data_IF_449340213654
#
_entry.id   IF_449340213654
#
_cell.length_a   1.000
_cell.length_b   1.000
_cell.length_c   1.000
_cell.angle_alpha   90.00
_cell.angle_beta   90.00
_cell.angle_gamma   90.00
#
_symmetry.space_group_name_H-M   'P 1'
#
loop_
_entity.id
_entity.type
_entity.pdbx_description
1 polymer ?
#
# COMPACT_ATOMS: atom_id res chain seq x y z
N UNK A 1 -25.10 -21.30 0.47
CA UNK A 1 -24.41 -20.20 0.82
C UNK A 1 -23.12 -19.64 -0.03
N UNK A 2 -23.02 -18.41 -0.28
CA UNK A 2 -21.81 -17.66 -1.09
C UNK A 2 -20.68 -17.38 -0.71
N UNK A 3 -19.73 -17.63 -1.18
CA UNK A 3 -18.38 -17.49 -0.76
C UNK A 3 -17.88 -15.90 -1.17
N UNK A 4 -17.10 -15.32 -0.76
CA UNK A 4 -16.69 -14.03 -1.46
C UNK A 4 -15.33 -14.08 -0.89
N UNK A 5 -14.61 -13.43 -1.78
CA UNK A 5 -12.74 -13.54 -1.66
C UNK A 5 -12.37 -12.14 -1.38
N UNK A 6 -11.71 -11.62 -0.42
CA UNK A 6 -11.37 -10.15 -0.84
C UNK A 6 -9.53 -10.45 -0.16
N UNK A 7 -8.97 -11.16 -0.84
CA UNK A 7 -7.71 -11.73 -0.39
C UNK A 7 -6.70 -10.50 -1.20
N UNK A 8 -7.05 -9.62 -1.68
CA UNK A 8 -6.29 -8.46 -2.29
C UNK A 8 -4.88 -9.37 -2.96
N UNK A 9 -3.71 -8.78 -2.50
CA UNK A 9 -2.89 -9.18 -2.98
C UNK A 9 -2.40 -10.73 -3.24
N UNK A 10 -2.96 -11.65 -1.98
CA UNK A 10 -2.70 -12.75 -1.72
C UNK A 10 -4.27 -13.43 -2.97
N UNK A 11 -5.05 -13.00 -3.51
CA UNK A 11 -5.37 -13.51 -4.60
C UNK A 11 -5.12 -14.70 -5.81
N UNK A 12 -4.11 -14.33 -6.05
CA UNK A 12 -3.30 -15.30 -7.32
C UNK A 12 -2.97 -16.42 -6.51
N UNK A 13 -2.76 -16.81 -5.21
CA UNK A 13 -2.92 -18.00 -4.93
C UNK A 13 -3.96 -18.89 -4.76
N UNK A 14 -5.29 -17.96 -5.16
CA UNK A 14 -6.51 -18.59 -5.05
C UNK A 14 -7.42 -18.98 -6.12
N UNK A 15 -7.23 -17.76 -7.39
CA UNK A 15 -7.95 -17.58 -8.31
C UNK A 15 -6.90 -17.17 -9.62
N UNK A 16 -7.10 -17.36 -11.00
CA UNK A 16 -6.43 -16.99 -12.07
C UNK A 16 -7.26 -15.90 -12.57
N UNK A 17 -6.92 -14.34 -11.66
CA UNK A 17 -7.04 -13.20 -12.28
C UNK A 17 -5.90 -12.19 -12.37
N UNK A 18 -5.84 -11.66 -13.07
CA UNK A 18 -4.65 -10.45 -13.18
C UNK A 18 -4.73 -9.56 -12.15
N UNK A 19 -4.12 -10.02 -10.59
CA UNK A 19 -3.76 -9.60 -9.74
C UNK A 19 -1.93 -9.88 -9.12
N UNK A 20 -1.39 -9.19 -9.26
CA UNK A 20 -0.15 -9.57 -9.00
C UNK A 20 0.05 -8.83 -7.54
N UNK A 21 0.89 -9.71 -6.68
CA UNK A 21 0.89 -9.00 -5.62
C UNK A 21 2.46 -8.16 -5.59
N UNK A 22 2.37 -7.26 -4.56
CA UNK A 22 3.02 -5.73 -4.59
C UNK A 22 3.01 -5.21 -3.17
N UNK A 23 4.83 -5.80 -2.54
CA UNK A 23 5.05 -5.45 -1.32
C UNK A 23 5.44 -3.70 -1.48
N UNK A 24 4.27 -2.96 -0.53
CA UNK A 24 5.02 -1.76 0.02
C UNK A 24 4.94 -1.96 1.35
N UNK A 25 6.33 -0.97 1.22
CA UNK A 25 7.62 -0.30 2.41
C UNK A 25 7.07 0.94 3.48
N UNK A 26 6.70 0.65 4.34
CA UNK A 26 6.84 1.77 5.28
C UNK A 26 7.48 2.39 6.09
N UNK A 27 7.62 3.39 6.75
CA UNK A 27 8.35 3.73 7.88
C UNK A 27 7.77 4.38 8.58
N UNK A 28 8.11 4.45 9.90
CA UNK A 28 7.50 6.35 10.81
C UNK A 28 8.21 6.23 12.19
N UNK A 29 8.30 7.78 12.49
CA UNK A 29 8.91 8.22 13.37
C UNK A 29 8.35 7.93 14.79
N UNK A 30 9.27 8.07 15.49
CA UNK A 30 9.28 8.68 16.54
C UNK A 30 8.18 10.00 17.06
N UNK A 31 7.69 10.95 17.77
CA UNK A 31 6.91 11.75 18.28
C UNK A 31 8.22 12.92 18.15
N UNK A 32 8.15 13.93 16.65
CA UNK A 32 9.11 14.56 17.24
C UNK A 32 8.33 16.56 17.58
N UNK A 33 9.23 16.44 18.18
CA UNK A 33 8.26 17.76 19.25
C UNK A 33 8.63 19.31 18.02
N UNK A 34 7.11 20.07 18.25
CA UNK A 34 6.61 20.74 17.54
C UNK A 34 6.75 20.62 15.73
N UNK A 35 6.49 19.63 15.72
CA UNK A 35 6.31 19.09 14.08
C UNK A 35 5.37 19.80 13.41
N UNK A 36 6.16 20.80 12.18
CA UNK A 36 4.75 21.81 11.60
C UNK A 36 4.73 21.85 10.48
N UNK A 37 4.34 20.07 10.08
CA UNK A 37 3.50 19.42 9.11
C UNK A 37 2.41 19.11 9.22
N UNK A 38 1.39 19.27 8.64
CA UNK A 38 0.10 18.78 8.77
C UNK A 38 -0.37 18.79 7.16
N UNK A 39 -0.72 17.36 6.98
CA UNK A 39 -1.75 16.55 5.94
C UNK A 39 -1.17 15.66 5.33
N UNK A 40 -1.22 15.26 3.73
CA UNK A 40 -1.15 14.18 2.83
C UNK A 40 -0.62 14.31 1.89
N UNK A 41 0.71 14.00 1.71
CA UNK A 41 1.15 14.57 0.55
C UNK A 41 2.65 13.19 -0.18
N UNK A 42 2.02 13.46 -1.48
CA UNK A 42 3.07 12.58 -2.72
C UNK A 42 3.70 13.88 -3.22
N UNK A 43 5.00 12.49 -3.49
CA UNK A 43 5.97 13.13 -4.39
C UNK A 43 6.38 11.84 -5.29
N UNK A 44 7.20 12.44 -6.59
CA UNK A 44 7.65 11.42 -7.84
C UNK A 44 6.00 10.33 -8.50
N UNK A 45 5.56 11.24 -8.92
CA UNK A 45 3.90 10.91 -9.30
C UNK A 45 3.15 9.75 -8.67
N UNK A 46 3.43 9.77 -7.18
CA UNK A 46 3.17 8.92 -6.19
C UNK A 46 3.55 7.72 -5.80
N UNK A 47 4.76 7.44 -6.06
CA UNK A 47 5.53 6.47 -5.78
C UNK A 47 6.10 6.72 -4.47
N UNK A 48 5.99 8.38 -3.64
CA UNK A 48 6.13 8.18 -2.04
C UNK A 48 4.91 8.90 -2.08
N UNK A 49 4.48 8.50 -0.90
CA UNK A 49 3.42 9.19 0.00
C UNK A 49 4.25 9.58 1.19
N UNK A 50 3.65 10.57 1.91
CA UNK A 50 3.78 10.65 3.79
C UNK A 50 2.53 11.43 4.45
N UNK A 51 2.22 11.57 5.51
CA UNK A 51 1.42 12.35 6.33
C UNK A 51 2.42 12.30 7.81
N UNK A 52 1.21 13.69 8.08
CA UNK A 52 1.25 13.14 9.50
C UNK A 52 0.41 12.33 10.43
N UNK A 53 0.93 12.01 11.51
CA UNK A 53 -0.01 11.14 12.65
C UNK A 53 0.85 11.17 13.92
N UNK A 54 0.09 11.51 15.26
CA UNK A 54 0.26 11.58 15.74
C UNK A 54 1.55 12.70 16.40
N UNK A 55 2.10 13.59 16.10
CA UNK A 55 3.22 14.26 16.15
C UNK A 55 4.50 13.36 15.62
N UNK A 56 4.38 12.18 14.53
CA UNK A 56 5.53 11.33 13.71
C UNK A 56 4.44 11.81 12.61
N UNK A 57 5.90 11.53 11.19
CA UNK A 57 5.92 11.55 9.84
C UNK A 57 5.88 10.36 9.61
N UNK A 58 4.56 9.52 9.36
CA UNK A 58 4.35 8.04 8.41
C UNK A 58 5.05 8.68 7.03
N UNK A 59 5.95 7.74 6.11
CA UNK A 59 6.77 7.73 4.29
C UNK A 59 6.43 6.12 4.52
N UNK A 60 5.65 6.08 3.18
CA UNK A 60 6.02 4.90 2.41
C UNK A 60 6.22 5.26 0.79
N UNK A 61 6.37 4.05 0.16
CA UNK A 61 6.63 3.81 -1.38
C UNK A 61 7.50 3.78 -1.68
N UNK A 62 8.48 4.09 -2.67
CA UNK A 62 9.39 3.33 -3.45
C UNK A 62 9.74 2.08 -4.22
N UNK A 63 8.51 1.29 -4.11
CA UNK A 63 8.69 0.18 -4.83
C UNK A 63 9.09 0.44 -6.78
N UNK A 64 9.18 1.26 -7.00
CA UNK A 64 10.02 1.43 -8.58
C UNK A 64 11.05 1.91 -8.52
N UNK A 65 11.69 1.55 -7.43
CA UNK A 65 13.20 0.93 -7.62
C UNK A 65 13.43 -0.18 -7.62
N UNK A 66 12.35 -1.29 -7.32
CA UNK A 66 13.15 -2.44 -7.55
C UNK A 66 11.85 -2.82 -7.64
N UNK A 67 10.89 -3.18 -9.01
CA UNK A 67 9.18 -3.68 -9.20
C UNK A 67 9.48 -5.27 -8.66
N UNK A 68 10.66 -5.86 -9.51
CA UNK A 68 11.34 -7.11 -9.53
C UNK A 68 10.79 -7.91 -8.77
N UNK A 69 11.87 -7.58 -7.69
CA UNK A 69 12.24 -8.02 -6.06
C UNK A 69 10.47 -7.89 -5.33
N UNK A 70 10.41 -6.41 -5.73
CA UNK A 70 8.29 -6.23 -4.16
C UNK A 70 7.53 -6.82 -5.53
N UNK A 71 7.58 -7.56 -6.40
CA UNK A 71 6.04 -8.30 -6.84
C UNK A 71 6.67 -9.78 -6.22
N UNK A 72 5.98 -9.49 -4.84
CA UNK A 72 6.06 -11.18 -3.99
C UNK A 72 5.19 -11.20 -3.42
N UNK A 73 4.66 -12.13 -2.58
CA UNK A 73 3.58 -12.45 -1.68
C UNK A 73 4.32 -12.15 0.03
N UNK A 74 5.42 -12.16 0.10
CA UNK A 74 6.42 -12.17 0.94
C UNK A 74 6.49 -10.90 1.69
N UNK A 75 6.22 -11.19 3.20
CA UNK A 75 6.64 -9.83 3.97
C UNK A 75 7.99 -9.46 4.00
N UNK A 76 8.88 -8.22 4.28
CA UNK A 76 10.21 -7.73 4.57
C UNK A 76 10.46 -6.55 3.96
N UNK A 77 11.82 -6.26 4.23
CA UNK A 77 12.00 -4.72 4.16
C UNK A 77 13.39 -4.74 3.34
N UNK A 78 13.43 -4.13 1.80
CA UNK A 78 14.81 -4.20 1.53
C UNK A 78 15.28 -2.49 1.45
N UNK A 79 16.94 -3.05 1.90
CA UNK A 79 17.83 -1.76 2.36
C UNK A 79 17.62 -0.39 0.99
N UNK A 80 17.66 -1.22 -0.22
CA UNK A 80 17.15 -0.20 -1.59
C UNK A 80 16.35 0.90 -0.81
N UNK A 81 14.99 0.57 -0.59
CA UNK A 81 13.81 0.97 -0.62
C UNK A 81 14.08 1.91 0.59
N UNK A 82 14.12 1.19 1.76
CA UNK A 82 14.63 1.72 3.30
C UNK A 82 15.56 3.07 3.36
N UNK A 83 16.50 2.36 2.87
CA UNK A 83 17.57 4.14 2.66
C UNK A 83 16.95 4.87 1.56
N UNK A 84 16.55 4.69 0.66
CA UNK A 84 15.65 5.83 -0.13
C UNK A 84 14.67 6.53 0.77
N UNK A 85 13.91 5.65 1.46
CA UNK A 85 12.87 6.55 2.71
C UNK A 85 13.44 7.40 3.80
N UNK A 86 14.51 6.75 4.62
CA UNK A 86 15.33 7.51 5.24
C UNK A 86 15.84 9.21 4.81
N UNK A 87 16.34 8.63 3.83
CA UNK A 87 16.94 10.16 2.61
C UNK A 87 16.30 10.78 2.24
N UNK A 88 14.79 10.68 1.86
CA UNK A 88 13.73 11.44 1.90
C UNK A 88 13.32 11.79 3.22
N UNK A 89 13.12 11.52 4.28
CA UNK A 89 13.17 12.12 5.37
C UNK A 89 14.49 13.32 6.05
N UNK A 90 15.37 12.66 5.54
CA UNK A 90 16.55 13.72 5.95
C UNK A 90 16.69 14.98 5.29
N UNK A 91 16.20 14.92 3.52
CA UNK A 91 16.79 15.67 2.91
C UNK A 91 15.92 16.69 2.44
N UNK A 92 14.60 16.03 2.99
CA UNK A 92 13.41 16.48 2.22
C UNK A 92 12.01 17.11 2.86
N UNK A 93 11.98 16.00 3.78
CA UNK A 93 10.58 15.97 4.20
C UNK A 93 10.99 16.75 5.68
N UNK A 94 12.28 16.07 6.51
CA UNK A 94 12.96 17.19 8.08
C UNK A 94 13.99 17.70 7.73
N UNK A 95 14.46 18.64 6.97
CA UNK A 95 15.84 19.10 6.47
C UNK A 95 15.95 19.80 8.29
N UNK A 96 17.05 19.50 8.51
CA UNK A 96 17.86 20.32 9.36
C UNK A 96 16.84 19.59 10.94
N UNK A 97 15.67 18.75 10.67
CA UNK A 97 14.99 18.58 11.97
C UNK A 97 15.45 17.17 12.40
N UNK A 98 15.74 16.99 13.67
CA UNK A 98 16.37 15.65 14.50
C UNK A 98 14.75 14.81 14.61
N UNK A 99 15.21 13.27 14.26
CA UNK A 99 14.18 12.68 14.15
C UNK A 99 14.64 10.71 14.26
N UNK A 100 14.21 9.96 14.94
CA UNK A 100 14.18 8.55 14.88
C UNK A 100 13.23 8.13 14.43
N UNK A 101 13.30 7.03 14.15
CA UNK A 101 12.79 6.21 13.24
C UNK A 101 12.28 4.87 14.33
N UNK A 102 10.89 4.75 14.44
CA UNK A 102 10.14 4.12 15.75
C UNK A 102 10.17 2.57 14.89
N UNK A 103 9.61 2.64 13.85
CA UNK A 103 8.92 1.10 13.43
C UNK A 103 9.38 1.18 12.31
N UNK A 104 8.95 -0.07 11.34
CA UNK A 104 9.30 -0.18 10.05
C UNK A 104 8.07 -1.86 9.54
N UNK A 105 7.72 -1.68 9.03
CA UNK A 105 6.78 -2.48 8.20
C UNK A 105 6.32 -2.46 6.48
N UNK A 106 6.22 -4.20 6.38
CA UNK A 106 5.84 -4.13 5.11
C UNK A 106 4.32 -4.32 4.46
N UNK A 107 3.28 -4.32 3.47
CA UNK A 107 2.21 -4.79 3.50
C UNK A 107 2.27 -5.49 1.74
N UNK A 108 1.40 -6.24 0.96
CA UNK A 108 1.26 -7.04 0.10
C UNK A 108 -0.10 -6.16 -0.15
N UNK A 109 -0.05 -5.22 -1.48
CA UNK A 109 -1.23 -4.90 -2.30
C UNK A 109 -1.28 -6.10 -3.49
N UNK A 110 -2.30 -6.06 -3.83
CA UNK A 110 -3.40 -6.14 -5.08
C UNK A 110 -2.96 -5.21 -6.24
N UNK A 111 -1.66 -5.66 -7.53
CA UNK A 111 -1.74 -4.72 -8.32
C UNK A 111 -2.09 -5.33 -9.44
N UNK A 112 -2.05 -4.68 -10.69
CA UNK A 112 -2.48 -4.95 -12.13
C UNK A 112 -1.78 -4.20 -13.66
N UNK A 113 -2.29 -4.73 -14.63
CA UNK A 113 -1.74 -3.82 -15.60
C UNK A 113 -3.19 -2.95 -15.91
N UNK A 114 -4.19 -2.57 -15.26
CA UNK A 114 -5.11 -1.82 -14.91
C UNK A 114 -5.47 -1.50 -13.62
N UNK A 115 -5.77 -0.26 -13.39
CA UNK A 115 -5.57 0.54 -12.13
C UNK A 115 -6.74 0.56 -11.67
N UNK A 116 -7.75 -0.33 -12.06
CA UNK A 116 -8.89 -0.75 -11.85
C UNK A 116 -9.57 -1.94 -10.66
N UNK A 117 -10.08 -1.65 -9.60
CA UNK A 117 -10.26 -3.43 -8.96
C UNK A 117 -11.12 -3.94 -9.77
N UNK A 118 -11.00 -5.40 -9.23
CA UNK A 118 -12.00 -6.46 -9.79
C UNK A 118 -13.20 -7.06 -8.72
N UNK A 119 -14.37 -6.26 -9.29
CA UNK A 119 -15.36 -7.31 -8.43
C UNK A 119 -16.54 -8.08 -9.74
N UNK A 120 -16.60 -8.99 -9.18
CA UNK A 120 -17.24 -10.39 -10.16
C UNK A 120 -17.61 -11.77 -9.68
N UNK A 121 -18.33 -12.12 -10.45
CA UNK A 121 -18.77 -13.29 -10.16
C UNK A 121 -17.88 -14.17 -10.75
N UNK A 122 -17.38 -15.77 -9.69
CA UNK A 122 -16.61 -16.58 -10.80
C UNK A 122 -17.16 -17.47 -10.88
N UNK A 123 -18.02 -18.16 -10.19
CA UNK A 123 -18.44 -19.39 -10.30
C UNK A 123 -20.04 -19.26 -9.56
N UNK A 124 -20.93 -20.25 -9.73
CA UNK A 124 -22.27 -20.20 -9.38
C UNK A 124 -22.80 -19.62 -7.51
N UNK A 125 -21.34 -19.98 -6.74
CA UNK A 125 -21.45 -19.33 -5.63
C UNK A 125 -19.98 -18.43 -5.04
N UNK A 126 -19.54 -18.15 -6.18
CA UNK A 126 -17.94 -17.57 -5.53
C UNK A 126 -18.46 -16.38 -6.48
N UNK A 127 -17.57 -15.36 -5.55
CA UNK A 127 -17.25 -13.97 -5.69
C UNK A 127 -16.39 -13.38 -5.28
N UNK A 128 -15.82 -12.76 -6.46
CA UNK A 128 -14.59 -11.82 -5.68
C UNK A 128 -14.18 -10.06 -5.81
N UNK A 129 -13.33 -9.71 -5.00
CA UNK A 129 -13.45 -8.10 -4.75
C UNK A 129 -12.13 -7.82 -4.59
N UNK A 130 -11.35 -7.49 -5.22
CA UNK A 130 -9.59 -7.66 -5.37
C UNK A 130 -8.94 -6.47 -6.40
N UNK A 131 -7.61 -6.40 -6.23
CA UNK A 131 -7.31 -5.66 -6.85
C UNK A 131 -7.05 -4.15 -6.99
N UNK A 132 -7.19 -3.97 -5.32
CA UNK A 132 -7.72 -2.13 -5.10
C UNK A 132 -6.43 -1.25 -5.12
N UNK A 133 -5.00 -2.08 -5.95
CA UNK A 133 -4.25 -1.04 -6.18
C UNK A 133 -3.40 -0.05 -5.13
N UNK A 134 -3.72 -0.51 -4.31
CA UNK A 134 -3.18 1.05 -2.94
C UNK A 134 -4.08 1.50 -2.16
N UNK A 135 -5.20 1.64 -3.35
CA UNK A 135 -6.25 2.52 -3.36
C UNK A 135 -7.57 1.89 -2.09
N UNK A 136 -7.47 0.91 -1.68
CA UNK A 136 -8.03 0.03 -1.13
C UNK A 136 -9.54 1.22 0.43
N UNK A 137 -8.55 2.12 0.82
CA UNK A 137 -9.47 2.49 2.08
C UNK A 137 -10.27 3.63 1.15
N UNK A 138 -9.73 4.24 0.02
CA UNK A 138 -10.84 4.97 -0.55
C UNK A 138 -11.60 4.64 -1.81
N UNK A 139 -11.66 3.30 -2.03
CA UNK A 139 -12.63 2.27 -3.53
C UNK A 139 -13.23 0.58 -2.63
N UNK A 140 -12.61 0.52 -1.31
CA UNK A 140 -12.71 -0.56 -1.10
C UNK A 140 -14.71 -0.45 -0.66
N UNK A 141 -15.22 0.36 -0.16
CA UNK A 141 -16.45 0.39 0.81
C UNK A 141 -17.35 0.43 -0.77
N UNK A 142 -17.10 0.54 -2.29
CA UNK A 142 -17.45 0.70 -3.34
C UNK A 142 -17.35 -0.90 -3.74
N UNK A 143 -16.70 -1.59 -3.94
CA UNK A 143 -16.06 -2.73 -4.74
C UNK A 143 -17.15 -3.72 -3.27
N UNK A 144 -17.11 -3.60 -1.88
CA UNK A 144 -17.95 -4.39 -1.31
C UNK A 144 -19.80 -3.89 -1.66
N UNK A 145 -20.08 -2.96 -1.83
CA UNK A 145 -21.65 -2.69 -2.79
C UNK A 145 -21.68 -3.04 -3.94
N UNK A 146 -20.57 -2.88 -4.62
CA UNK A 146 -20.73 -3.77 -6.20
C UNK A 146 -20.99 -5.53 -5.83
N UNK A 147 -19.88 -6.18 -5.17
CA UNK A 147 -20.37 -7.60 -4.46
C UNK A 147 -21.90 -7.91 -4.14
N UNK A 148 -22.19 -7.05 -3.36
CA UNK A 148 -23.40 -7.55 -2.61
C UNK A 148 -24.64 -7.00 -3.84
N UNK A 149 -24.51 -6.46 -5.15
CA UNK A 149 -25.13 -6.25 -6.20
C UNK A 149 -25.68 -7.90 -6.62
N UNK A 150 -23.93 -7.83 -7.01
CA UNK A 150 -24.28 -9.49 -7.67
C UNK A 150 -24.97 -10.66 -6.73
N UNK A 151 -25.71 -10.23 -5.57
CA UNK A 151 -26.03 -11.30 -4.76
C UNK A 151 -27.86 -11.48 -5.32
#
# INVERSE_FOLDING_TARGET
RKLFLATNGFSNLIIQENVVPARAQVLITKPIKNLNIAGTFHLDEGYYYFRNIDNRILLGGGRNLDFQSENTTDFGLTKVIQSKLERLLKEVILPETHFEIEQRWSGIMGVGKKKTAISKQLSNNVYCGVRLGGMGIAIGTNVGIELAELL
#
